data_IF_764801588895
#
_entry.id   IF_764801588895
#
_cell.length_a   1.000
_cell.length_b   1.000
_cell.length_c   1.000
_cell.angle_alpha   90.00
_cell.angle_beta   90.00
_cell.angle_gamma   90.00
#
_symmetry.space_group_name_H-M   'P 1'
#
loop_
_entity.id
_entity.type
_entity.pdbx_description
1 polymer ?
#
# COMPACT_ATOMS: atom_id res chain seq x y z
N UNK A 1 -1.89 -14.55 4.71
CA UNK A 1 -0.71 -13.33 4.42
C UNK A 1 -0.38 -13.85 2.96
N UNK A 2 0.05 -12.73 2.14
CA UNK A 2 0.49 -12.39 1.11
C UNK A 2 2.26 -12.70 1.03
N UNK A 3 2.68 -13.73 0.64
CA UNK A 3 4.38 -13.96 0.85
C UNK A 3 5.23 -12.88 -0.13
N UNK A 4 6.35 -12.41 0.01
CA UNK A 4 6.90 -11.76 -1.04
C UNK A 4 8.10 -12.90 -1.69
N UNK A 5 7.68 -14.35 -1.34
CA UNK A 5 8.26 -14.82 -2.10
C UNK A 5 7.89 -15.34 -3.39
N UNK A 6 6.57 -14.05 -4.12
CA UNK A 6 5.72 -14.23 -4.89
C UNK A 6 6.69 -13.62 -6.00
N UNK A 7 7.83 -12.64 -5.37
CA UNK A 7 8.78 -11.87 -6.52
C UNK A 7 9.80 -12.66 -6.68
N UNK A 8 10.82 -12.28 -7.68
CA UNK A 8 11.58 -12.57 -7.65
C UNK A 8 13.07 -12.07 -6.49
N UNK A 9 13.90 -12.73 -6.97
CA UNK A 9 15.09 -12.12 -5.74
C UNK A 9 15.58 -11.29 -5.85
N UNK A 10 15.89 -10.64 -6.83
CA UNK A 10 16.58 -9.55 -7.49
C UNK A 10 15.26 -8.39 -7.57
N UNK A 11 14.36 -8.39 -7.56
CA UNK A 11 13.50 -7.33 -6.97
C UNK A 11 13.15 -6.42 -5.96
N UNK A 12 14.10 -6.99 -5.01
CA UNK A 12 14.11 -6.39 -3.23
C UNK A 12 15.94 -5.25 -3.76
N UNK A 13 16.62 -6.40 -4.45
CA UNK A 13 17.96 -5.69 -4.73
C UNK A 13 17.79 -4.27 -5.15
N UNK A 14 17.37 -4.80 -6.84
CA UNK A 14 16.73 -3.18 -7.74
C UNK A 14 15.84 -2.51 -6.77
N UNK A 15 15.03 -2.70 -6.07
CA UNK A 15 14.16 -1.78 -5.14
C UNK A 15 15.14 -1.23 -3.95
N UNK A 16 16.06 -1.73 -3.61
CA UNK A 16 17.25 -1.01 -2.49
C UNK A 16 18.36 -0.19 -2.93
N UNK A 17 18.48 -0.47 -4.41
CA UNK A 17 19.11 0.40 -5.17
C UNK A 17 18.68 1.36 -5.67
N UNK A 18 17.65 1.86 -6.23
CA UNK A 18 16.67 2.68 -6.79
C UNK A 18 16.07 3.53 -5.49
N UNK A 19 16.17 3.02 -4.46
CA UNK A 19 15.57 4.22 -3.51
C UNK A 19 16.80 4.53 -2.83
N UNK A 20 17.96 4.29 -3.03
CA UNK A 20 18.86 4.76 -2.42
C UNK A 20 19.66 5.44 -3.71
N UNK A 21 19.63 5.35 -5.02
CA UNK A 21 19.96 6.48 -5.80
C UNK A 21 18.43 7.34 -6.35
N UNK A 22 17.80 7.36 -5.94
CA UNK A 22 16.52 8.41 -6.07
C UNK A 22 15.12 8.38 -5.57
N UNK A 23 15.58 7.95 -4.32
CA UNK A 23 14.40 7.71 -3.31
C UNK A 23 13.97 9.30 -2.62
N UNK A 24 15.25 10.46 -2.96
CA UNK A 24 14.88 11.42 -2.33
C UNK A 24 14.95 12.18 -3.85
N UNK A 25 15.01 12.02 -5.01
CA UNK A 25 14.26 12.83 -6.35
C UNK A 25 13.25 13.24 -6.65
N UNK A 26 12.83 14.73 -6.52
CA UNK A 26 11.23 14.35 -6.86
C UNK A 26 11.06 14.00 -8.36
N UNK A 27 11.75 13.88 -9.12
CA UNK A 27 11.23 13.86 -10.58
C UNK A 27 11.59 12.12 -10.63
N UNK A 28 11.78 11.73 -9.81
CA UNK A 28 11.81 9.73 -10.08
C UNK A 28 10.63 9.33 -8.99
N UNK A 29 10.16 8.73 -10.21
CA UNK A 29 8.95 7.33 -9.87
C UNK A 29 9.73 6.28 -9.81
N UNK A 30 9.31 5.56 -8.81
CA UNK A 30 9.36 4.07 -8.50
C UNK A 30 7.92 3.58 -8.53
N UNK A 31 7.85 2.84 -8.93
CA UNK A 31 6.37 2.08 -9.44
C UNK A 31 6.51 0.88 -9.26
N UNK A 32 5.48 0.12 -9.04
CA UNK A 32 4.89 -1.41 -9.12
C UNK A 32 3.21 -1.44 -9.94
N UNK A 33 3.72 -1.91 -10.60
CA UNK A 33 2.40 -2.45 -11.54
C UNK A 33 1.88 -3.35 -12.35
N UNK A 34 0.62 -4.20 -12.26
CA UNK A 34 0.09 -5.29 -12.25
C UNK A 34 -0.70 -4.87 -13.18
N UNK A 35 -0.15 -6.09 -14.40
CA UNK A 35 -0.22 -5.94 -15.73
C UNK A 35 -1.85 -6.61 -15.80
N UNK A 36 -2.76 -6.13 -16.95
CA UNK A 36 -3.92 -7.15 -17.66
C UNK A 36 -4.95 -7.29 -16.12
N UNK A 37 -5.18 -5.79 -15.57
CA UNK A 37 -6.37 -6.52 -14.48
C UNK A 37 -7.68 -6.56 -15.15
N UNK A 38 -7.92 -7.55 -14.81
CA UNK A 38 -9.63 -7.48 -15.24
C UNK A 38 -10.98 -6.34 -14.47
N UNK A 39 -12.28 -6.43 -14.62
CA UNK A 39 -13.35 -5.54 -14.30
C UNK A 39 -13.29 -5.50 -13.07
N UNK A 40 -13.64 -6.57 -12.52
CA UNK A 40 -13.99 -7.63 -11.14
C UNK A 40 -13.26 -7.62 -10.34
N UNK A 41 -11.81 -7.80 -10.75
CA UNK A 41 -10.63 -7.45 -9.87
C UNK A 41 -10.17 -6.23 -9.72
N UNK A 42 -10.35 -5.68 -10.65
CA UNK A 42 -10.91 -4.38 -9.98
C UNK A 42 -11.37 -3.36 -9.06
N UNK A 43 -12.84 -3.58 -9.76
CA UNK A 43 -13.87 -3.22 -8.82
C UNK A 43 -14.18 -3.75 -6.98
N UNK A 44 -13.38 -4.94 -7.22
CA UNK A 44 -13.02 -5.74 -5.94
C UNK A 44 -12.47 -4.78 -4.80
N UNK A 45 -11.19 -4.55 -5.79
CA UNK A 45 -9.77 -4.27 -5.05
C UNK A 45 -9.88 -2.57 -5.00
N UNK A 46 -10.78 -2.39 -5.61
CA UNK A 46 -11.42 -0.58 -5.17
C UNK A 46 -12.38 -0.40 -4.00
N UNK A 47 -13.19 -1.08 -3.96
CA UNK A 47 -13.80 -1.54 -2.82
C UNK A 47 -13.23 -1.73 -1.73
N UNK A 48 -12.21 -3.00 -1.64
CA UNK A 48 -11.37 -3.06 -0.53
C UNK A 48 -10.85 -1.87 0.04
N UNK A 49 -9.97 -0.97 -1.10
CA UNK A 49 -9.22 0.15 -0.90
C UNK A 49 -10.35 1.58 -0.27
N UNK A 50 -11.62 1.40 -0.53
CA UNK A 50 -12.15 2.52 -0.21
C UNK A 50 -12.77 2.60 1.23
N UNK A 51 -13.10 1.06 1.62
CA UNK A 51 -13.29 0.51 3.47
C UNK A 51 -12.63 1.19 4.24
N UNK A 52 -11.13 1.01 3.75
CA UNK A 52 -10.12 1.80 4.45
C UNK A 52 -9.99 2.84 4.98
N UNK A 53 -10.15 3.70 6.46
CA UNK A 53 -10.30 4.81 6.50
C UNK A 53 -8.86 5.48 6.80
N UNK A 54 -7.37 4.39 7.13
CA UNK A 54 -6.51 5.35 7.83
C UNK A 54 -5.49 5.60 6.52
N UNK A 55 -6.08 6.10 5.11
CA UNK A 55 -5.46 6.61 4.06
C UNK A 55 -4.67 8.16 4.43
N UNK A 56 -4.15 8.27 4.62
CA UNK A 56 -3.00 9.81 4.74
C UNK A 56 -3.88 11.21 3.64
N UNK A 57 -4.63 10.64 2.56
CA UNK A 57 -5.30 11.90 1.87
C UNK A 57 -6.50 11.42 2.10
N UNK A 58 -7.73 11.81 1.40
CA UNK A 58 -9.28 12.11 1.00
C UNK A 58 -9.35 11.09 0.17
N UNK A 59 -9.62 9.97 -0.50
CA UNK A 59 -9.38 9.47 -1.75
C UNK A 59 -10.40 9.59 -2.43
N UNK A 60 -10.43 10.58 -3.51
CA UNK A 60 -11.52 10.78 -4.50
C UNK A 60 -11.06 10.64 -5.96
N UNK A 61 -12.31 10.71 -6.72
CA UNK A 61 -11.87 10.35 -8.31
C UNK A 61 -11.77 11.38 -8.95
N UNK A 62 -10.32 11.50 -9.44
CA UNK A 62 -9.80 12.31 -10.70
C UNK A 62 -10.28 12.05 -11.83
N UNK A 63 -10.26 13.35 -13.02
CA UNK A 63 -10.34 12.44 -14.27
C UNK A 63 -9.85 13.84 -15.24
N UNK A 64 -8.63 12.48 -15.93
CA UNK A 64 -8.05 13.62 -17.00
C UNK A 64 -7.85 13.12 -18.57
N UNK A 65 -7.77 13.72 -19.23
CA UNK A 65 -7.48 13.70 -20.57
C UNK A 65 -5.63 13.58 -20.93
N UNK A 66 -5.01 12.80 -21.12
CA UNK A 66 -3.38 12.64 -21.58
C UNK A 66 -3.24 12.30 -23.01
N UNK A 67 -3.07 13.53 -23.90
CA UNK A 67 -2.72 13.98 -24.67
C UNK A 67 -1.26 13.18 -25.18
N UNK A 68 -0.77 12.59 -25.70
CA UNK A 68 0.50 11.72 -25.98
C UNK A 68 1.25 12.35 -27.71
N UNK A 69 1.80 13.05 -27.25
CA UNK A 69 2.54 14.14 -28.69
C UNK A 69 3.36 12.93 -29.32
N UNK A 70 3.69 12.83 -30.21
CA UNK A 70 4.82 12.58 -31.16
C UNK A 70 6.33 12.79 -30.72
N UNK A 71 6.65 13.64 -30.20
CA UNK A 71 8.02 13.92 -29.53
C UNK A 71 8.21 12.90 -28.46
N UNK A 72 7.36 12.29 -27.68
CA UNK A 72 7.03 11.94 -26.36
C UNK A 72 6.92 12.72 -25.52
N UNK A 73 6.43 13.76 -25.35
CA UNK A 73 5.88 14.89 -24.31
C UNK A 73 4.07 14.15 -24.16
N UNK A 74 3.89 13.97 -22.60
CA UNK A 74 2.27 13.91 -22.34
C UNK A 74 1.91 15.23 -21.82
N UNK A 75 0.84 15.45 -22.64
CA UNK A 75 0.18 16.73 -21.94
C UNK A 75 -0.67 16.43 -21.32
N UNK A 76 -1.23 16.88 -19.73
CA UNK A 76 -2.27 16.18 -18.84
C UNK A 76 -3.08 17.40 -18.84
N UNK A 77 -4.83 17.04 -18.83
CA UNK A 77 -5.65 18.21 -18.76
C UNK A 77 -6.64 17.38 -17.81
N UNK A 78 -6.75 18.89 -16.70
CA UNK A 78 -7.58 17.79 -15.70
C UNK A 78 -9.43 18.16 -16.17
N UNK A 79 -10.01 17.29 -15.74
CA UNK A 79 -11.61 17.05 -16.83
C UNK A 79 -12.28 17.64 -15.58
N UNK A 80 -13.65 18.61 -15.22
CA UNK A 80 -14.63 18.26 -15.02
C UNK A 80 -15.46 17.10 -14.84
N UNK A 81 -16.52 16.89 -14.34
CA UNK A 81 -17.74 16.23 -13.97
C UNK A 81 -18.84 15.95 -15.27
N UNK A 82 -18.51 16.96 -16.31
CA UNK A 82 -19.33 17.40 -17.26
C UNK A 82 -18.24 16.96 -18.74
N UNK A 83 -17.05 16.20 -18.07
CA UNK A 83 -16.07 15.91 -19.62
C UNK A 83 -15.50 17.16 -20.41
N UNK A 84 -15.81 17.94 -19.58
CA UNK A 84 -15.21 19.73 -20.15
C UNK A 84 -13.88 19.67 -19.23
N UNK A 85 -12.64 20.37 -20.08
CA UNK A 85 -11.67 20.64 -19.24
C UNK A 85 -12.11 21.46 -18.24
N UNK A 86 -10.87 21.56 -16.80
CA UNK A 86 -11.07 22.68 -15.93
C UNK A 86 -10.72 23.81 -16.29
N UNK A 87 -10.97 24.97 -15.75
CA UNK A 87 -9.98 26.43 -15.84
C UNK A 87 -8.60 26.13 -15.07
N UNK A 88 -8.00 25.18 -15.45
CA UNK A 88 -6.43 24.88 -15.03
C UNK A 88 -5.52 24.84 -15.65
N UNK A 89 -4.42 25.12 -15.94
CA UNK A 89 -3.09 25.11 -17.06
C UNK A 89 -3.01 23.73 -17.64
N UNK A 90 -2.78 23.27 -18.53
CA UNK A 90 -2.48 22.28 -19.06
C UNK A 90 -0.89 21.78 -18.54
N UNK A 91 -0.54 20.67 -17.44
CA UNK A 91 1.04 20.15 -17.77
C UNK A 91 1.59 19.04 -18.59
N UNK A 92 2.70 19.62 -19.03
CA UNK A 92 3.55 18.95 -19.89
C UNK A 92 4.49 17.98 -19.10
N UNK A 93 4.59 16.80 -19.42
CA UNK A 93 5.97 16.55 -18.45
C UNK A 93 6.55 14.89 -19.98
N UNK A 94 8.02 15.15 -20.12
CA UNK A 94 8.31 13.94 -20.38
C UNK A 94 8.73 13.06 -19.84
N UNK A 95 8.48 11.41 -20.18
CA UNK A 95 9.20 10.50 -18.92
C UNK A 95 10.16 9.70 -19.44
N UNK A 96 11.31 9.80 -19.40
CA UNK A 96 12.40 8.81 -19.25
C UNK A 96 12.10 7.74 -18.88
N UNK A 97 11.46 6.67 -19.47
CA UNK A 97 11.95 4.72 -18.97
C UNK A 97 12.98 4.70 -18.82
N UNK A 98 13.70 4.49 -17.45
CA UNK A 98 14.80 3.90 -16.70
C UNK A 98 14.71 2.27 -16.65
N UNK A 99 15.04 1.48 -16.14
CA UNK A 99 15.16 -0.01 -16.26
C UNK A 99 13.56 -0.62 -15.29
N UNK A 100 13.18 -1.67 -15.74
CA UNK A 100 12.15 -2.10 -16.05
C UNK A 100 12.51 -3.80 -15.07
N UNK A 101 12.06 -4.46 -14.09
CA UNK A 101 12.01 -5.76 -14.15
C UNK A 101 10.48 -6.49 -13.70
N UNK A 102 10.23 -6.65 -15.05
CA UNK A 102 9.21 -7.95 -15.38
C UNK A 102 9.42 -9.16 -14.38
N UNK A 103 7.74 -9.60 -14.21
CA UNK A 103 7.83 -10.71 -13.52
C UNK A 103 5.94 -11.25 -13.83
N UNK A 104 6.25 -12.73 -13.84
CA UNK A 104 5.04 -13.38 -13.55
C UNK A 104 5.02 -13.80 -12.14
N UNK A 105 4.08 -13.93 -11.06
CA UNK A 105 3.92 -14.37 -9.87
C UNK A 105 3.71 -16.01 -10.13
N UNK A 106 3.61 -16.93 -9.36
CA UNK A 106 3.69 -18.22 -9.39
C UNK A 106 1.93 -18.22 -9.53
N UNK A 107 0.72 -17.42 -9.26
CA UNK A 107 -0.24 -17.49 -9.81
C UNK A 107 -0.83 -16.82 -11.48
N UNK A 108 -0.01 -16.87 -11.63
CA UNK A 108 -0.01 -16.27 -13.52
C UNK A 108 -0.28 -14.98 -13.56
N UNK A 109 -0.11 -14.32 -12.47
CA UNK A 109 -0.17 -12.72 -12.59
C UNK A 109 0.95 -11.49 -13.47
N UNK A 110 1.27 -11.46 -14.42
CA UNK A 110 1.73 -10.79 -14.96
C UNK A 110 2.28 -8.65 -13.94
N UNK A 111 3.05 -8.25 -14.02
CA UNK A 111 3.51 -7.52 -12.68
C UNK A 111 4.99 -7.15 -13.20
N UNK A 112 5.17 -5.82 -13.08
CA UNK A 112 6.51 -5.14 -12.88
C UNK A 112 6.87 -4.08 -11.86
N UNK A 113 8.07 -4.24 -11.73
CA UNK A 113 8.80 -3.23 -11.21
C UNK A 113 9.84 -1.90 -11.90
N UNK A 114 9.10 -0.94 -12.12
CA UNK A 114 10.10 -0.15 -12.90
C UNK A 114 10.60 1.56 -12.03
N UNK A 115 11.44 1.81 -12.80
CA UNK A 115 11.81 3.62 -11.97
C UNK A 115 11.81 4.12 -13.80
N UNK A 116 11.46 5.39 -13.68
CA UNK A 116 11.49 6.45 -14.53
C UNK A 116 11.52 7.91 -14.22
N UNK A 117 11.84 8.40 -14.84
CA UNK A 117 11.82 10.22 -14.63
C UNK A 117 11.23 10.85 -15.05
N UNK A 118 10.46 11.12 -14.73
CA UNK A 118 9.03 12.55 -15.25
C UNK A 118 9.55 14.14 -14.70
N UNK A 119 9.95 14.55 -15.86
CA UNK A 119 10.20 15.76 -15.78
C UNK A 119 9.30 16.74 -16.45
N UNK A 120 9.12 18.27 -16.08
CA UNK A 120 8.41 19.10 -16.69
C UNK A 120 9.29 19.20 -18.11
N UNK A 121 8.25 19.99 -19.00
CA UNK A 121 8.64 20.10 -20.22
C UNK A 121 7.64 21.41 -20.84
N UNK A 122 8.07 22.06 -21.71
CA UNK A 122 7.58 22.57 -22.39
C UNK A 122 6.05 22.31 -23.29
N UNK A 123 5.17 23.35 -23.42
CA UNK A 123 4.74 23.08 -24.29
C UNK A 123 4.74 22.46 -25.66
N UNK A 124 4.15 21.26 -26.09
CA UNK A 124 4.70 20.53 -27.68
C UNK A 124 3.85 20.92 -28.81
N UNK A 125 4.17 21.70 -29.83
CA UNK A 125 2.90 21.66 -30.82
C UNK A 125 2.97 20.94 -32.02
N UNK A 126 3.85 19.50 -31.44
CA UNK A 126 4.14 18.18 -32.30
C UNK A 126 2.57 17.56 -32.00
N UNK A 127 2.04 16.65 -33.30
CA UNK A 127 0.58 15.95 -33.88
C UNK A 127 0.95 15.16 -32.41
N UNK A 128 -0.60 15.14 -31.58
CA UNK A 128 -1.01 13.96 -31.02
C UNK A 128 -1.31 12.70 -31.59
N UNK A 129 -0.33 11.50 -31.29
CA UNK A 129 -0.67 10.43 -31.93
C UNK A 129 -1.43 9.77 -31.27
N UNK A 130 -1.58 9.79 -29.79
CA UNK A 130 -2.53 8.56 -28.25
C UNK A 130 -2.94 9.87 -27.47
N UNK A 131 -4.82 9.39 -27.11
CA UNK A 131 -5.25 9.89 -26.58
C UNK A 131 -5.67 9.23 -25.49
N UNK A 132 -5.56 9.28 -23.88
CA UNK A 132 -5.71 8.43 -23.18
C UNK A 132 -6.98 9.15 -21.83
N UNK A 133 -8.26 9.20 -22.28
CA UNK A 133 -9.16 9.07 -21.41
C UNK A 133 -8.64 8.50 -19.80
N UNK A 134 -8.66 8.93 -18.65
CA UNK A 134 -8.51 8.67 -17.34
C UNK A 134 -9.53 8.76 -15.78
N UNK A 135 -9.93 8.06 -15.91
CA UNK A 135 -10.11 7.92 -14.43
C UNK A 135 -9.63 7.42 -12.71
N UNK A 136 -8.99 7.83 -12.38
CA UNK A 136 -8.03 7.57 -11.23
C UNK A 136 -8.85 7.85 -9.53
N UNK A 137 -8.65 6.63 -9.19
CA UNK A 137 -8.31 6.77 -7.49
C UNK A 137 -7.05 6.42 -7.19
N UNK A 138 -6.57 7.58 -6.02
CA UNK A 138 -5.44 7.58 -5.39
C UNK A 138 -5.20 7.69 -3.93
N UNK A 139 -4.78 6.81 -3.27
CA UNK A 139 -4.60 6.36 -2.02
C UNK A 139 -3.66 6.08 -1.40
N UNK A 140 -3.36 7.08 -0.56
CA UNK A 140 -2.09 7.43 0.06
C UNK A 140 -1.98 6.62 1.43
N UNK A 141 -0.91 5.90 1.66
CA UNK A 141 -0.51 5.41 2.65
C UNK A 141 1.05 6.03 3.44
N UNK A 142 0.94 6.62 4.50
CA UNK A 142 1.56 7.13 5.50
C UNK A 142 2.67 7.94 5.22
N UNK A 143 1.72 8.51 3.23
CA UNK A 143 2.92 9.52 2.95
C UNK A 143 3.90 8.80 1.81
N UNK A 144 4.12 7.55 2.22
CA UNK A 144 5.38 6.61 1.43
C UNK A 144 4.69 6.38 0.31
N UNK A 145 3.63 5.68 0.16
CA UNK A 145 2.99 5.04 -1.16
C UNK A 145 1.72 5.26 -1.50
N UNK A 146 1.82 5.63 -2.78
CA UNK A 146 0.25 5.83 -3.34
C UNK A 146 -0.08 4.29 -4.23
N UNK A 147 -1.33 3.73 -4.02
CA UNK A 147 -2.00 3.02 -4.55
C UNK A 147 -3.02 4.03 -5.50
N UNK A 148 -2.35 3.55 -6.87
CA UNK A 148 -3.29 4.16 -7.86
C UNK A 148 -4.28 3.29 -8.74
N UNK A 149 -5.14 3.02 -8.80
CA UNK A 149 -6.60 2.32 -9.60
C UNK A 149 -6.80 3.44 -10.64
N UNK A 150 -6.78 3.03 -12.21
CA UNK A 150 -7.12 3.97 -13.02
C UNK A 150 -8.04 2.98 -14.02
N UNK A 151 -9.22 3.94 -14.36
CA UNK A 151 -9.91 3.41 -15.36
C UNK A 151 -9.16 3.86 -16.69
N UNK A 152 -8.99 3.49 -18.12
CA UNK A 152 -8.12 4.17 -18.73
C UNK A 152 -8.90 3.71 -20.43
N UNK A 153 -9.80 4.52 -21.10
CA UNK A 153 -9.86 4.53 -22.77
C UNK A 153 -9.21 5.23 -23.13
N UNK A 154 -8.54 4.50 -24.44
CA UNK A 154 -7.31 4.99 -25.06
C UNK A 154 -7.75 4.86 -26.78
N UNK A 155 -7.14 5.51 -27.61
CA UNK A 155 -7.26 5.56 -28.91
C UNK A 155 -6.47 6.91 -29.77
N UNK A 156 -5.79 6.46 -30.86
CA UNK A 156 -5.37 7.41 -32.02
C UNK A 156 -6.22 8.58 -31.70
N UNK A 157 -7.30 9.08 -32.14
CA UNK A 157 -8.29 10.23 -31.67
C UNK A 157 -8.85 10.48 -30.66
N UNK A 158 -9.34 11.67 -30.02
CA UNK A 158 -10.40 11.92 -28.97
C UNK A 158 -11.33 10.77 -29.30
N UNK A 159 -12.12 11.07 -30.23
CA UNK A 159 -13.51 10.37 -29.89
C UNK A 159 -13.73 8.94 -30.06
N UNK A 160 -11.98 8.28 -30.59
CA UNK A 160 -11.84 6.98 -30.56
C UNK A 160 -11.73 6.05 -29.21
N UNK A 161 -10.93 7.31 -28.58
CA UNK A 161 -10.32 7.10 -27.13
C UNK A 161 -11.84 7.19 -26.31
N UNK A 162 -13.07 8.17 -26.32
CA UNK A 162 -13.83 7.92 -25.34
C UNK A 162 -14.63 6.98 -25.57
N UNK A 163 -15.20 6.25 -27.20
CA UNK A 163 -15.51 5.04 -26.78
C UNK A 163 -15.31 3.73 -26.93
N UNK A 164 -13.79 3.60 -26.68
CA UNK A 164 -12.80 2.76 -26.61
C UNK A 164 -13.10 1.97 -25.33
N UNK A 165 -13.05 0.23 -25.78
CA UNK A 165 -13.47 -0.32 -24.18
C UNK A 165 -12.19 0.24 -22.70
N UNK A 166 -12.79 0.33 -21.58
CA UNK A 166 -12.23 0.17 -20.13
C UNK A 166 -11.40 -0.50 -20.34
N UNK A 167 -10.11 -0.22 -20.08
CA UNK A 167 -8.96 -0.98 -19.66
C UNK A 167 -8.84 -0.55 -18.08
N UNK A 168 -8.16 -1.08 -17.44
CA UNK A 168 -7.85 -1.61 -15.83
C UNK A 168 -6.54 -1.39 -15.92
N UNK A 169 -6.12 -0.21 -14.77
CA UNK A 169 -4.52 -0.28 -14.64
C UNK A 169 -4.44 -0.32 -12.75
N UNK A 170 -3.66 -0.85 -12.26
CA UNK A 170 -3.85 -1.00 -10.59
C UNK A 170 -1.91 -0.59 -10.62
N UNK A 171 -1.34 0.36 -9.98
CA UNK A 171 -0.42 0.74 -9.69
C UNK A 171 0.10 0.77 -8.11
N UNK A 172 1.13 0.73 -7.81
CA UNK A 172 1.50 0.83 -6.29
C UNK A 172 2.80 2.02 -6.45
N UNK A 173 2.90 3.26 -6.44
CA UNK A 173 4.00 4.81 -6.58
C UNK A 173 4.75 4.77 -5.08
N UNK A 174 6.14 5.34 -5.26
CA UNK A 174 6.42 5.71 -3.92
C UNK A 174 6.49 6.98 -4.65
N UNK A 175 5.59 7.80 -3.42
CA UNK A 175 5.87 9.12 -3.02
C UNK A 175 6.44 10.05 -1.98
N UNK A 176 7.09 9.00 -1.22
CA UNK A 176 7.73 9.58 -0.26
C UNK A 176 9.40 10.50 -0.17
N UNK A 177 9.39 11.07 -1.06
CA UNK A 177 10.64 11.65 -1.50
C UNK A 177 11.14 12.65 -0.35
N UNK A 178 10.07 13.38 0.63
CA UNK A 178 10.55 14.39 1.35
C UNK A 178 10.32 13.40 2.80
N UNK A 179 10.11 11.93 2.68
CA UNK A 179 10.71 11.04 3.86
C UNK A 179 11.77 10.65 4.07
N UNK A 180 12.59 10.48 3.08
CA UNK A 180 14.08 9.74 2.74
C UNK A 180 15.06 10.71 3.51
N UNK A 181 14.82 11.99 3.75
CA UNK A 181 15.70 12.41 4.52
C UNK A 181 15.59 12.57 6.36
N UNK A 182 14.41 11.81 6.33
CA UNK A 182 13.76 11.51 7.86
C UNK A 182 14.40 10.33 8.56
N UNK A 183 15.49 10.01 7.76
CA UNK A 183 16.07 8.50 8.45
C UNK A 183 15.10 7.07 8.21
N UNK A 184 14.65 7.14 7.19
CA UNK A 184 13.86 6.06 6.61
C UNK A 184 14.37 5.20 5.87
N UNK A 185 15.20 4.47 6.10
CA UNK A 185 16.25 3.39 5.21
C UNK A 185 15.49 2.42 3.78
N UNK A 186 16.70 2.95 3.08
CA UNK A 186 16.44 1.73 1.55
C UNK A 186 15.96 0.98 1.95
N UNK A 187 16.29 -0.12 2.51
CA UNK A 187 15.82 -1.71 2.84
C UNK A 187 14.49 -2.04 3.37
N UNK A 188 14.06 -0.72 4.36
CA UNK A 188 12.47 -0.77 4.43
C UNK A 188 11.22 0.06 3.70
N UNK A 189 12.34 0.36 3.04
CA UNK A 189 11.08 0.91 1.91
C UNK A 189 11.07 0.19 0.71
N UNK A 190 11.88 -0.33 0.17
CA UNK A 190 11.97 -2.09 -0.23
C UNK A 190 10.88 -2.93 0.31
N UNK A 191 11.42 -3.45 1.12
CA UNK A 191 10.87 -4.11 1.98
C UNK A 191 8.70 -3.88 1.97
N UNK A 192 8.75 -2.56 2.09
CA UNK A 192 7.29 -2.18 2.64
C UNK A 192 6.94 -1.60 1.23
N UNK A 193 7.47 -2.11 -0.05
CA UNK A 193 6.97 -2.04 -1.49
C UNK A 193 6.77 -3.09 -2.01
N UNK A 194 7.49 -4.29 -1.29
CA UNK A 194 7.18 -5.67 -1.61
C UNK A 194 6.32 -6.21 -1.17
N UNK A 195 5.96 -5.46 0.37
CA UNK A 195 4.80 -6.48 0.72
C UNK A 195 3.29 -5.82 0.67
N UNK A 196 3.15 -5.01 0.20
CA UNK A 196 2.41 -3.84 -0.32
C UNK A 196 1.83 -4.69 -1.70
N UNK A 197 3.08 -4.55 -2.60
CA UNK A 197 3.25 -5.26 -4.02
C UNK A 197 2.06 -6.63 -3.82
N UNK A 198 2.41 -7.55 -2.86
CA UNK A 198 2.25 -9.14 -2.55
C UNK A 198 0.96 -8.95 -2.27
N UNK A 199 -0.03 -8.10 -1.56
CA UNK A 199 -1.30 -7.91 -0.84
C UNK A 199 -1.73 -7.56 -2.51
N UNK A 200 -1.45 -6.88 -2.96
CA UNK A 200 -2.40 -6.41 -4.65
C UNK A 200 -2.39 -7.34 -5.02
N UNK A 201 -1.67 -8.14 -5.31
CA UNK A 201 -1.60 -9.54 -5.96
C UNK A 201 -2.46 -10.35 -5.58
N UNK A 202 -2.41 -10.91 -3.81
CA UNK A 202 -3.05 -11.81 -3.47
C UNK A 202 -4.87 -11.37 -3.39
N UNK A 203 -5.00 -10.28 -3.64
CA UNK A 203 -6.34 -9.66 -3.75
C UNK A 203 -6.89 -10.27 -4.89
N UNK A 204 -5.99 -9.49 -5.87
CA UNK A 204 -6.53 -10.05 -7.62
C UNK A 204 -6.33 -11.45 -7.69
N UNK A 205 -5.89 -12.29 -6.93
CA UNK A 205 -5.60 -13.68 -7.56
C UNK A 205 -6.77 -14.08 -6.89
N UNK A 206 -7.27 -13.97 -5.34
CA UNK A 206 -8.49 -14.49 -4.66
C UNK A 206 -9.76 -13.96 -6.03
N UNK A 207 -10.10 -13.02 -6.15
CA UNK A 207 -10.89 -12.32 -7.33
C UNK A 207 -10.66 -14.00 -8.52
N UNK A 208 -10.18 -13.57 -9.15
CA UNK A 208 -9.66 -14.88 -10.40
C UNK A 208 -9.61 -16.08 -9.92
N UNK A 209 -9.74 -16.58 -8.55
CA UNK A 209 -9.91 -18.01 -8.21
C UNK A 209 -11.41 -18.47 -7.95
N UNK A 210 -11.97 -17.29 -7.57
CA UNK A 210 -13.54 -17.50 -7.61
C UNK A 210 -14.11 -17.95 -6.02
N UNK A 211 -12.94 -17.66 -5.16
CA UNK A 211 -13.34 -17.45 -3.66
C UNK A 211 -13.83 -16.09 -3.29
N UNK A 212 -14.39 -15.36 -4.42
CA UNK A 212 -14.82 -13.85 -3.46
C UNK A 212 -16.17 -13.96 -4.05
N UNK A 213 -16.83 -14.74 -4.83
CA UNK A 213 -18.08 -14.50 -5.33
C UNK A 213 -19.50 -14.62 -5.14
N UNK A 214 -19.22 -14.93 -3.14
CA UNK A 214 -20.41 -15.57 -2.34
C UNK A 214 -20.44 -14.90 -1.10
N UNK A 215 -21.38 -13.59 -1.24
CA UNK A 215 -21.92 -13.14 0.08
C UNK A 215 -21.20 -12.74 1.44
N UNK A 216 -19.88 -13.01 1.79
CA UNK A 216 -19.26 -12.60 3.08
C UNK A 216 -17.86 -12.10 2.30
N UNK A 217 -17.37 -11.20 2.69
CA UNK A 217 -15.92 -10.21 3.10
C UNK A 217 -15.24 -11.16 3.48
N UNK A 218 -13.85 -11.91 3.85
CA UNK A 218 -13.21 -12.00 4.75
C UNK A 218 -13.07 -10.62 5.18
N UNK A 219 -13.52 -10.17 6.04
CA UNK A 219 -13.80 -9.06 6.57
C UNK A 219 -14.84 -8.46 7.30
N UNK A 220 -15.28 -9.50 8.21
CA UNK A 220 -15.72 -9.06 9.56
C UNK A 220 -14.89 -10.20 10.44
N UNK A 221 -14.04 -9.87 11.21
CA UNK A 221 -13.76 -11.22 12.21
C UNK A 221 -15.14 -10.97 12.94
N UNK A 222 -15.74 -12.52 12.53
CA UNK A 222 -17.09 -13.35 13.24
C UNK A 222 -16.65 -12.40 14.68
N UNK A 223 -17.75 -11.57 14.74
CA UNK A 223 -18.38 -10.46 16.47
C UNK A 223 -18.43 -11.93 17.17
N UNK A 224 -17.45 -12.34 17.89
CA UNK A 224 -17.27 -12.91 18.63
C UNK A 224 -18.43 -11.63 19.78
N UNK A 225 -19.45 -11.82 20.56
CA UNK A 225 -19.76 -11.07 21.18
C UNK A 225 -19.19 -11.70 22.33
N UNK A 226 -17.66 -10.67 23.04
CA UNK A 226 -17.56 -10.04 23.95
C UNK A 226 -18.87 -8.90 24.71
N UNK A 227 -18.95 -9.04 25.68
CA UNK A 227 -19.77 -8.36 25.93
C UNK A 227 -18.97 -6.85 26.34
N UNK A 228 -17.74 -6.64 26.38
CA UNK A 228 -16.55 -5.52 26.24
C UNK A 228 -16.33 -4.88 24.77
N UNK A 229 -17.63 -4.87 23.72
CA UNK A 229 -16.63 -3.98 22.09
C UNK A 229 -15.66 -4.14 21.99
N UNK A 230 -15.10 -3.44 20.86
CA UNK A 230 -13.55 -3.76 20.22
C UNK A 230 -12.53 -3.37 21.12
N UNK A 231 -11.34 -3.70 21.04
CA UNK A 231 -10.51 -3.75 21.90
C UNK A 231 -9.47 -2.02 20.98
N UNK A 232 -9.28 -1.18 22.05
CA UNK A 232 -9.02 0.10 21.65
C UNK A 232 -6.92 -0.02 21.40
N UNK A 233 -5.95 0.90 21.11
CA UNK A 233 -5.05 1.20 21.55
C UNK A 233 -5.23 1.99 23.17
N UNK A 234 -4.27 1.56 24.11
CA UNK A 234 -3.77 1.57 25.28
C UNK A 234 -4.95 0.75 25.94
N UNK A 235 -5.46 -0.24 25.66
CA UNK A 235 -5.95 -0.96 26.43
C UNK A 235 -5.25 -2.43 27.00
N UNK A 236 -5.53 -2.52 28.33
CA UNK A 236 -4.77 -4.13 28.86
C UNK A 236 -5.82 -4.95 28.61
N UNK A 237 -4.97 -6.04 28.33
CA UNK A 237 -5.17 -7.58 27.61
C UNK A 237 -4.71 -8.32 28.45
N UNK A 238 -5.53 -9.51 28.48
CA UNK A 238 -4.90 -11.00 28.66
C UNK A 238 -5.32 -12.10 27.63
N UNK A 239 -4.19 -12.81 27.59
CA UNK A 239 -3.70 -14.05 26.36
C UNK A 239 -4.87 -15.09 27.16
N UNK A 240 -5.62 -16.04 26.14
CA UNK A 240 -6.14 -16.62 26.58
C UNK A 240 -5.60 -17.90 26.86
N UNK A 241 -5.46 -18.90 27.77
CA UNK A 241 -4.85 -19.89 28.68
C UNK A 241 -4.39 -20.64 27.31
N UNK A 242 -3.12 -21.35 26.88
CA UNK A 242 -3.18 -22.13 26.13
C UNK A 242 -2.47 -21.72 24.48
N UNK A 243 -2.60 -19.82 24.76
CA UNK A 243 -1.86 -19.09 23.53
C UNK A 243 -0.30 -19.79 23.01
N UNK A 244 -0.05 -20.54 22.02
CA UNK A 244 1.80 -20.16 22.35
C UNK A 244 1.87 -19.23 21.41
N UNK A 245 2.60 -18.26 21.70
CA UNK A 245 3.25 -16.50 21.19
C UNK A 245 4.83 -16.96 21.30
N UNK A 246 5.70 -16.47 19.96
CA UNK A 246 6.74 -16.51 20.77
C UNK A 246 7.56 -15.78 21.16
N UNK A 247 7.94 -15.12 22.17
CA UNK A 247 8.06 -13.86 23.12
C UNK A 247 10.01 -13.91 22.32
N UNK A 248 9.97 -12.12 21.79
CA UNK A 248 10.91 -11.91 21.33
C UNK A 248 11.20 -10.98 22.78
N UNK A 249 12.73 -10.74 23.25
CA UNK A 249 13.59 -9.55 23.91
C UNK A 249 14.05 -8.39 23.40
N UNK A 250 13.79 -7.56 24.23
CA UNK A 250 14.80 -6.38 23.31
C UNK A 250 15.67 -5.94 24.52
N UNK A 251 17.16 -6.24 24.54
CA UNK A 251 18.30 -6.01 25.06
C UNK A 251 18.38 -4.34 25.09
N UNK A 252 19.33 -4.22 26.51
CA UNK A 252 19.37 -2.63 27.10
C UNK A 252 20.08 -2.12 26.19
N UNK A 253 19.69 -0.71 25.49
CA UNK A 253 20.18 -0.11 24.39
C UNK A 253 20.33 -0.60 22.84
N UNK A 254 19.46 -2.12 22.93
CA UNK A 254 19.35 -2.59 21.81
C UNK A 254 18.25 -2.09 21.44
N UNK A 255 17.65 -0.98 20.32
CA UNK A 255 16.08 -1.01 19.96
C UNK A 255 15.80 -2.19 19.81
N UNK A 256 14.83 -2.38 19.50
CA UNK A 256 13.72 -3.61 19.28
C UNK A 256 13.90 -4.11 18.07
N UNK A 257 14.67 -5.88 18.24
CA UNK A 257 15.16 -6.47 17.33
C UNK A 257 13.77 -6.47 16.14
N UNK A 258 13.84 -5.75 15.66
CA UNK A 258 12.78 -5.23 14.33
C UNK A 258 13.47 -4.13 13.82
N UNK A 259 14.54 -4.71 12.27
CA UNK A 259 14.94 -3.85 11.76
C UNK A 259 14.18 -3.05 10.67
N UNK A 260 13.02 -2.18 11.42
CA UNK A 260 12.13 -1.63 10.25
C UNK A 260 10.90 -1.39 11.06
N UNK A 261 10.26 0.05 10.82
CA UNK A 261 9.10 0.32 11.68
C UNK A 261 8.13 -0.63 10.72
N UNK A 262 6.78 -0.99 11.73
CA UNK A 262 5.97 -1.99 11.13
C UNK A 262 4.77 -1.14 9.88
N UNK A 263 5.15 -1.63 9.04
CA UNK A 263 3.72 -0.91 7.93
C UNK A 263 2.67 -0.83 8.76
N UNK A 264 1.63 0.16 8.41
CA UNK A 264 0.29 0.92 9.92
C UNK A 264 -0.87 -0.15 9.17
N UNK A 265 -0.90 -0.74 8.02
CA UNK A 265 -1.65 -2.18 7.73
C UNK A 265 -1.60 -3.12 8.16
N UNK A 266 -0.61 -3.57 8.53
CA UNK A 266 -0.45 -4.57 9.83
C UNK A 266 -0.66 -4.25 11.49
N UNK A 267 -0.87 -3.03 11.65
CA UNK A 267 -1.66 -2.56 12.76
C UNK A 267 -3.09 -2.01 12.98
N UNK A 268 -3.68 -2.07 11.42
CA UNK A 268 -4.96 -1.94 11.76
C UNK A 268 -5.26 -3.54 11.60
N UNK A 269 -5.13 -4.20 11.01
CA UNK A 269 -5.38 -5.67 10.60
C UNK A 269 -4.98 -6.28 12.09
N UNK A 270 -3.97 -6.09 13.01
CA UNK A 270 -3.70 -7.00 14.04
C UNK A 270 -3.06 -6.46 15.24
N UNK A 271 -3.95 -6.17 16.36
CA UNK A 271 -3.45 -5.54 17.81
C UNK A 271 -2.34 -6.06 17.53
N UNK A 272 -1.08 -5.68 17.99
CA UNK A 272 0.11 -6.33 18.44
C UNK A 272 0.00 -5.95 19.80
N UNK A 273 0.57 -6.90 21.12
CA UNK A 273 -0.02 -6.94 22.15
C UNK A 273 1.65 -6.73 22.97
N UNK A 274 1.85 -5.97 23.82
CA UNK A 274 3.00 -5.60 24.22
C UNK A 274 2.89 -5.25 25.74
N UNK A 275 4.06 -6.58 26.29
CA UNK A 275 4.22 -6.76 27.89
C UNK A 275 5.17 -6.38 28.40
N UNK A 276 4.77 -5.63 29.62
CA UNK A 276 6.28 -5.37 30.58
C UNK A 276 6.65 -6.32 31.50
N UNK A 277 5.79 -7.32 31.22
CA UNK A 277 6.18 -8.14 32.27
C UNK A 277 7.16 -9.49 32.29
N UNK A 278 7.49 -10.61 32.86
CA UNK A 278 7.85 -12.03 33.14
C UNK A 278 6.93 -12.36 32.23
N UNK A 279 7.23 -13.39 31.52
CA UNK A 279 6.36 -14.88 30.30
C UNK A 279 4.94 -15.23 31.57
N UNK A 280 5.09 -15.32 33.18
CA UNK A 280 4.42 -15.74 33.70
C UNK A 280 3.10 -15.17 34.15
N UNK A 281 2.75 -13.98 33.78
CA UNK A 281 2.07 -13.05 34.10
C UNK A 281 0.46 -13.00 32.74
N UNK A 282 1.07 -13.55 31.98
CA UNK A 282 -0.10 -12.95 30.24
C UNK A 282 -0.76 -12.22 30.11
N UNK A 283 -0.39 -10.92 30.86
CA UNK A 283 -0.73 -9.43 30.75
C UNK A 283 0.16 -8.72 29.95
N UNK A 284 -0.50 -8.02 28.96
CA UNK A 284 0.01 -7.07 28.27
C UNK A 284 -1.15 -6.28 27.34
N UNK A 285 -0.42 -5.11 26.13
CA UNK A 285 -1.11 -3.64 26.13
C UNK A 285 -1.14 -3.76 24.68
N UNK A 286 -2.71 -3.09 24.21
CA UNK A 286 -2.37 -2.91 22.54
C UNK A 286 -1.91 -1.30 22.54
N UNK A 287 -0.55 -1.35 21.03
CA UNK A 287 0.10 -0.24 21.46
C UNK A 287 0.01 -0.11 19.29
N UNK A 288 0.43 0.94 18.92
CA UNK A 288 0.29 1.52 17.65
C UNK A 288 2.27 1.33 17.06
N UNK A 289 2.58 2.13 17.81
CA UNK A 289 4.18 2.21 17.83
C UNK A 289 4.76 2.28 19.29
N UNK A 290 6.23 1.77 18.92
CA UNK A 290 7.09 1.26 20.70
C UNK A 290 7.96 2.81 21.18
N UNK A 291 7.42 3.89 20.29
CA UNK A 291 8.01 5.02 20.42
C UNK A 291 6.97 5.54 21.73
N UNK A 292 5.76 5.36 22.24
CA UNK A 292 5.34 6.25 23.52
C UNK A 292 5.53 5.78 24.72
N UNK A 293 6.57 4.91 24.62
CA UNK A 293 7.01 4.40 26.47
C UNK A 293 8.35 4.82 26.25
N UNK A 294 8.88 6.03 26.08
CA UNK A 294 10.27 6.66 26.14
C UNK A 294 10.24 7.16 27.53
N UNK A 295 9.55 6.79 28.70
CA UNK A 295 9.72 6.97 30.23
C UNK A 295 10.15 5.92 30.75
N UNK A 296 9.37 4.31 31.04
CA UNK A 296 9.84 3.30 31.53
C UNK A 296 10.24 2.08 31.22
N UNK A 297 10.77 2.07 32.25
CA UNK A 297 11.86 0.33 31.69
C UNK A 297 12.07 -0.68 31.36
N UNK A 298 13.04 -1.26 30.58
CA UNK A 298 13.16 -2.08 29.78
C UNK A 298 13.31 -3.63 30.87
N UNK A 299 13.35 -4.64 30.57
CA UNK A 299 12.98 -5.49 28.96
C UNK A 299 11.32 -5.02 28.34
N UNK A 300 11.62 -4.77 27.09
CA UNK A 300 9.95 -4.94 26.81
C UNK A 300 9.77 -6.22 25.99
N UNK A 301 9.17 -7.03 26.36
CA UNK A 301 8.60 -8.12 25.38
C UNK A 301 7.97 -8.12 24.63
N UNK A 302 8.23 -8.65 23.20
CA UNK A 302 6.98 -8.54 22.28
C UNK A 302 6.65 -10.17 21.96
N UNK A 303 5.15 -10.10 21.41
CA UNK A 303 4.41 -11.49 20.92
C UNK A 303 5.34 -11.16 19.52
N UNK A 304 6.20 -12.21 19.12
CA UNK A 304 6.31 -12.52 17.25
C UNK A 304 5.31 -13.60 16.88
N UNK A 305 4.24 -13.19 15.95
CA UNK A 305 3.23 -13.91 15.55
C UNK A 305 2.11 -13.45 15.19
N UNK A 306 1.26 -14.27 14.51
CA UNK A 306 -0.37 -13.82 14.42
C UNK A 306 -1.00 -14.51 15.74
N UNK A 307 -1.21 -13.87 17.21
CA UNK A 307 -2.21 -14.01 17.93
C UNK A 307 -3.98 -13.91 17.35
N UNK A 308 -4.35 -14.63 17.67
CA UNK A 308 -5.69 -14.13 17.03
C UNK A 308 -6.56 -13.49 18.30
N UNK A 309 -7.48 -12.50 17.41
CA UNK A 309 -8.39 -11.70 18.03
C UNK A 309 -9.35 -12.41 19.49
N UNK A 310 -9.46 -13.67 18.97
CA UNK A 310 -10.23 -14.61 20.09
C UNK A 310 -9.40 -14.93 21.05
N UNK A 311 -8.13 -14.93 21.17
CA UNK A 311 -7.55 -15.24 22.09
C UNK A 311 -6.99 -13.99 23.00
N UNK A 312 -7.11 -12.77 23.04
CA UNK A 312 -7.08 -11.41 23.39
C UNK A 312 -8.75 -11.01 24.18
N UNK A 313 -8.50 -11.07 25.50
CA UNK A 313 -9.56 -10.54 26.23
C UNK A 313 -9.18 -8.89 27.03
N UNK A 314 -10.18 -8.07 27.25
CA UNK A 314 -9.53 -6.89 28.06
C UNK A 314 -9.95 -7.45 28.96
N UNK A 315 -8.62 -6.92 29.90
CA UNK A 315 -8.69 -7.42 31.75
C UNK A 315 -9.93 -6.32 32.42
N UNK A 316 -10.80 -6.94 32.97
CA UNK A 316 -12.02 -6.48 33.89
C UNK A 316 -11.14 -5.54 34.97
N UNK A 317 -11.99 -4.09 34.86
CA UNK A 317 -11.31 -3.14 35.12
C UNK A 317 -12.22 -3.87 37.07
N UNK A 318 -11.54 -4.02 37.79
CA UNK A 318 -11.60 -4.39 39.31
C UNK A 318 -11.20 -5.44 39.92
N UNK A 319 -10.46 -6.34 39.20
CA UNK A 319 -9.38 -7.55 39.65
C UNK A 319 -8.34 -7.18 40.02
N UNK A 320 -7.59 -7.42 41.05
CA UNK A 320 -6.19 -6.47 41.83
C UNK A 320 -5.48 -8.41 42.00
#
# INVERSE_FOLDING_TARGET
MASTKQFPPDARDALISWFKQYGAKPEMEIEFRVQEVGEAGFEQLLSSLQSNRGWSNVPKPSVTLDRMHATGVRETIEMGPNGQPLPKPAQYMRKVKGHDVPWTTPSGVPVKFAVASERESSADPSPVHLYRHKQRYSFVHKNLFKFELTRVKQGPTNESASRAETQFEVELEFCGQGEVGKGVSPEYLADSMLMKAADLVHQLVKVRSGEGAAGALPGAPNRSSTADGPVQEGDEVVLAPGTEVALAESGHGAGARFDGEMPAELAASTGWIFSHRVPESGLAFVMSEPTQLVGQAYPLYYFCGTVPYAAVRRRPRGVV
#
